data_IF_389948956176
#
_entry.id   IF_389948956176
#
_cell.length_a   1.000
_cell.length_b   1.000
_cell.length_c   1.000
_cell.angle_alpha   90.00
_cell.angle_beta   90.00
_cell.angle_gamma   90.00
#
_symmetry.space_group_name_H-M   'P 1'
#
loop_
_entity.id
_entity.type
_entity.pdbx_description
1 polymer ?
#
# COMPACT_ATOMS: atom_id res chain seq x y z
N UNK A 1 -13.87 22.73 -10.74
CA UNK A 1 -13.92 22.59 -9.32
C UNK A 1 -12.74 23.20 -8.63
N UNK A 2 -13.05 24.17 -7.74
CA UNK A 2 -12.00 25.02 -7.57
C UNK A 2 -10.57 24.46 -6.81
N UNK A 3 -9.55 24.86 -7.65
CA UNK A 3 -8.16 24.78 -7.37
C UNK A 3 -7.73 24.16 -5.81
N UNK A 4 -8.45 25.33 -4.49
CA UNK A 4 -8.36 24.89 -3.46
C UNK A 4 -8.78 23.22 -2.73
N UNK A 5 -9.97 22.89 -3.27
CA UNK A 5 -10.92 21.56 -3.54
C UNK A 5 -9.55 20.54 -3.67
N UNK A 6 -9.06 20.38 -4.75
CA UNK A 6 -8.27 19.82 -5.41
C UNK A 6 -7.33 19.47 -4.97
N UNK A 7 -6.50 20.88 -4.04
CA UNK A 7 -5.39 20.22 -3.40
C UNK A 7 -5.52 19.04 -2.16
N UNK A 8 -7.09 19.87 -1.32
CA UNK A 8 -7.04 19.26 0.15
C UNK A 8 -7.43 17.66 -0.20
N UNK A 9 -7.78 17.30 -1.49
CA UNK A 9 -8.35 15.92 -2.06
C UNK A 9 -6.84 15.44 -2.30
N UNK A 10 -5.86 15.83 -2.86
CA UNK A 10 -4.67 15.46 -2.92
C UNK A 10 -4.13 15.36 -1.63
N UNK A 11 -3.84 16.07 -0.57
CA UNK A 11 -3.44 15.91 0.71
C UNK A 11 -4.00 14.71 1.58
N UNK A 12 -5.29 14.65 1.24
CA UNK A 12 -5.98 13.73 2.17
C UNK A 12 -5.76 12.22 1.57
N UNK A 13 -5.39 11.80 0.23
CA UNK A 13 -4.90 10.62 -0.12
C UNK A 13 -3.48 10.60 -0.09
N UNK A 14 -2.80 11.98 0.20
CA UNK A 14 -1.41 11.67 0.28
C UNK A 14 -1.36 11.06 2.28
N UNK A 15 -2.01 11.60 2.84
CA UNK A 15 -2.02 11.31 4.09
C UNK A 15 -2.52 9.94 4.66
N UNK A 16 -3.52 9.22 3.70
CA UNK A 16 -3.63 7.85 3.46
C UNK A 16 -3.01 6.83 3.40
N UNK A 17 -2.42 7.51 2.17
CA UNK A 17 -1.53 6.29 1.64
C UNK A 17 -0.15 6.07 2.93
N UNK A 18 0.59 7.14 3.36
CA UNK A 18 1.50 6.95 4.11
C UNK A 18 0.78 6.57 6.03
N UNK A 19 -0.46 6.53 6.09
CA UNK A 19 -1.32 6.38 6.74
C UNK A 19 -0.91 4.23 6.78
N UNK A 20 -1.62 4.22 5.60
CA UNK A 20 -1.75 2.39 5.12
C UNK A 20 -0.09 2.03 4.77
N UNK A 21 0.86 2.71 4.55
CA UNK A 21 2.53 1.97 4.86
C UNK A 21 2.57 2.09 6.39
N UNK A 22 2.30 3.21 6.71
CA UNK A 22 2.98 2.93 8.62
C UNK A 22 1.86 1.52 8.93
N UNK A 23 0.40 0.89 8.79
CA UNK A 23 -0.05 -0.09 9.10
C UNK A 23 0.36 -1.37 8.55
N UNK A 24 1.12 -1.33 7.59
CA UNK A 24 1.32 -2.38 6.54
C UNK A 24 3.10 -2.91 7.27
N UNK A 25 3.93 -1.81 7.92
CA UNK A 25 4.64 -2.09 8.68
C UNK A 25 4.75 -2.22 9.71
N UNK A 26 3.43 -1.69 10.90
CA UNK A 26 3.22 -2.34 11.85
C UNK A 26 2.45 -3.67 12.15
N UNK A 27 2.25 -4.08 10.98
CA UNK A 27 1.16 -5.36 10.78
C UNK A 27 2.31 -6.18 10.89
N UNK A 28 3.35 -5.58 9.75
CA UNK A 28 4.46 -7.00 9.80
C UNK A 28 5.55 -7.35 10.73
N UNK A 29 5.06 -6.36 11.89
CA UNK A 29 6.05 -7.01 13.09
C UNK A 29 5.90 -8.17 13.92
N UNK A 30 4.42 -8.05 13.61
CA UNK A 30 4.03 -9.56 14.11
C UNK A 30 4.39 -10.84 13.06
N UNK A 31 4.88 -11.94 14.23
CA UNK A 31 5.71 -13.12 13.78
C UNK A 31 4.78 -13.54 12.74
N UNK A 32 5.54 -14.27 11.71
CA UNK A 32 4.84 -14.85 10.36
C UNK A 32 3.89 -14.14 9.70
N UNK A 33 4.09 -12.90 9.78
CA UNK A 33 3.15 -11.99 8.47
C UNK A 33 3.93 -11.08 7.77
N UNK A 34 4.08 -11.06 6.56
CA UNK A 34 4.58 -10.89 5.61
C UNK A 34 3.89 -10.15 4.95
N UNK A 35 3.96 -8.94 4.32
CA UNK A 35 2.89 -7.92 3.41
C UNK A 35 3.49 -6.51 2.76
N UNK A 36 2.57 -7.50 1.58
CA UNK A 36 3.26 -6.26 0.24
C UNK A 36 1.96 -5.67 0.03
N UNK A 37 2.27 -4.07 -0.27
CA UNK A 37 1.01 -2.99 -0.49
C UNK A 37 1.18 -2.40 -1.64
N UNK A 38 0.76 -2.78 -2.98
CA UNK A 38 0.72 -2.15 -3.75
C UNK A 38 -0.29 -1.25 -4.56
N UNK A 39 -0.10 -0.46 -4.94
CA UNK A 39 -0.93 0.93 -5.14
C UNK A 39 -1.26 1.36 -6.90
N UNK A 40 -2.14 1.02 -7.48
CA UNK A 40 -1.85 1.50 -8.82
C UNK A 40 -3.05 3.12 -8.08
N UNK A 41 -1.96 3.99 -8.89
CA UNK A 41 -2.55 5.30 -8.91
C UNK A 41 -1.84 6.56 -10.45
N UNK A 42 -3.05 6.52 -10.96
CA UNK A 42 -2.70 7.35 -12.14
C UNK A 42 -2.08 6.70 -12.91
N UNK A 43 -1.98 5.39 -13.22
CA UNK A 43 -1.02 5.24 -14.38
C UNK A 43 0.31 4.52 -13.60
N UNK A 44 1.06 5.12 -12.13
CA UNK A 44 2.12 4.80 -11.83
C UNK A 44 1.91 3.66 -10.19
N UNK A 45 2.34 2.64 -10.29
CA UNK A 45 2.17 1.81 -9.42
C UNK A 45 3.47 2.55 -7.99
N UNK A 46 3.17 2.52 -6.65
CA UNK A 46 3.66 2.35 -5.65
C UNK A 46 3.91 1.03 -4.60
N UNK A 47 4.53 0.54 -4.63
CA UNK A 47 4.75 -0.17 -3.13
C UNK A 47 5.45 0.00 -2.15
N UNK A 48 5.03 -1.65 -1.29
CA UNK A 48 5.59 -1.14 0.16
C UNK A 48 6.00 -2.94 0.24
N UNK A 49 6.75 -3.45 0.32
CA UNK A 49 6.83 -4.85 0.93
C UNK A 49 7.64 -5.14 2.48
N UNK A 50 7.84 -5.80 3.37
CA UNK A 50 8.31 -6.08 4.84
C UNK A 50 9.59 -6.88 4.47
N UNK A 51 9.47 -7.33 3.68
CA UNK A 51 10.52 -8.69 2.84
C UNK A 51 11.39 -8.07 1.84
N UNK A 52 12.64 -8.04 1.87
CA UNK A 52 13.35 -7.77 0.62
C UNK A 52 13.72 -8.82 -0.26
N UNK A 53 12.84 -10.03 -0.74
CA UNK A 53 12.97 -11.06 -1.46
C UNK A 53 12.47 -10.48 -2.86
N UNK A 54 13.03 -11.05 -4.09
CA UNK A 54 12.16 -10.60 -5.21
C UNK A 54 11.27 -11.67 -5.47
N UNK A 55 11.03 -13.29 -5.24
CA UNK A 55 10.16 -13.49 -4.77
C UNK A 55 8.71 -13.03 -4.13
N UNK A 56 8.65 -11.73 -3.50
CA UNK A 56 7.75 -11.63 -2.80
C UNK A 56 7.35 -10.51 -3.30
N UNK A 57 6.18 -9.52 -3.38
CA UNK A 57 4.59 -10.41 -2.96
C UNK A 57 4.97 -11.77 -4.07
N UNK A 58 3.98 -13.01 -3.68
CA UNK A 58 3.58 -13.68 -4.23
C UNK A 58 2.89 -13.60 -5.24
N UNK A 59 2.81 -14.69 -6.60
CA UNK A 59 1.79 -14.57 -7.76
C UNK A 59 0.74 -14.61 -7.20
N UNK A 60 -0.54 -14.02 -8.35
CA UNK A 60 -1.45 -13.79 -7.96
C UNK A 60 -2.86 -15.27 -7.43
N UNK A 61 -1.84 -16.15 -8.09
CA UNK A 61 -2.41 -17.61 -7.84
C UNK A 61 -2.36 -17.73 -6.60
N UNK A 62 -1.17 -17.40 -5.65
CA UNK A 62 -0.67 -17.97 -4.40
C UNK A 62 -1.53 -17.22 -3.36
N UNK A 63 -2.61 -15.75 -4.04
CA UNK A 63 -3.53 -14.92 -3.21
C UNK A 63 -4.65 -15.23 -3.13
N UNK A 64 -4.84 -15.67 -1.48
CA UNK A 64 -6.46 -15.70 -1.00
C UNK A 64 -7.07 -14.70 -0.86
N UNK A 65 -8.77 -14.29 -1.46
CA UNK A 65 -8.87 -13.04 -1.07
C UNK A 65 -9.65 -12.98 -0.34
N UNK A 66 -10.03 -12.28 0.63
CA UNK A 66 -11.27 -12.54 2.11
C UNK A 66 -11.89 -11.17 2.02
N UNK A 67 -12.68 -11.11 1.66
CA UNK A 67 -13.86 -10.21 1.26
C UNK A 67 -14.60 -10.02 2.06
#
# INVERSE_FOLDING_TARGET
MSAKVANRQSERLRRRKETLFLKAMELGQFPGVDIAVVILQNGRYSTFTSVKDESWPPSMENIYYIY
#
